data_IF_419596024337
#
_entry.id   IF_419596024337
#
_cell.length_a   1.000
_cell.length_b   1.000
_cell.length_c   1.000
_cell.angle_alpha   90.00
_cell.angle_beta   90.00
_cell.angle_gamma   90.00
#
_symmetry.space_group_name_H-M   'P 1'
#
loop_
_entity.id
_entity.type
_entity.pdbx_description
1 polymer ?
#
# COMPACT_ATOMS: atom_id res chain seq x y z
N UNK A 1 -33.22 -8.30 -10.68
CA UNK A 1 -32.61 -7.17 -10.01
C UNK A 1 -31.85 -7.98 -9.26
N UNK A 2 -31.49 -9.04 -8.51
CA UNK A 2 -30.31 -9.45 -7.76
C UNK A 2 -28.86 -9.67 -8.55
N UNK A 3 -28.86 -9.54 -9.58
CA UNK A 3 -28.07 -9.41 -10.91
C UNK A 3 -27.15 -8.63 -10.17
N UNK A 4 -27.16 -6.83 -10.89
CA UNK A 4 -26.45 -5.82 -10.54
C UNK A 4 -26.06 -5.84 -9.36
N UNK A 5 -26.76 -6.41 -7.99
CA UNK A 5 -26.19 -6.10 -6.88
C UNK A 5 -24.45 -6.86 -6.74
N UNK A 6 -24.94 -8.17 -7.15
CA UNK A 6 -23.66 -9.30 -6.86
C UNK A 6 -22.50 -8.61 -7.99
N UNK A 7 -23.04 -7.82 -9.11
CA UNK A 7 -22.00 -7.58 -10.14
C UNK A 7 -20.71 -6.34 -9.49
N UNK A 8 -22.27 -5.73 -8.93
CA UNK A 8 -21.27 -4.29 -7.90
C UNK A 8 -20.42 -4.40 -6.90
N UNK A 9 -20.60 -5.62 -5.82
CA UNK A 9 -20.07 -6.06 -5.21
C UNK A 9 -18.76 -6.70 -5.24
N UNK A 10 -18.58 -7.94 -6.68
CA UNK A 10 -17.70 -8.37 -7.23
C UNK A 10 -16.45 -7.20 -7.87
N UNK A 11 -17.09 -6.33 -8.36
CA UNK A 11 -16.40 -4.48 -9.03
C UNK A 11 -15.62 -4.05 -7.82
N UNK A 12 -16.35 -3.70 -6.41
CA UNK A 12 -15.95 -3.04 -5.71
C UNK A 12 -14.93 -4.23 -4.92
N UNK A 13 -14.74 -5.61 -4.49
CA UNK A 13 -14.43 -6.49 -3.90
C UNK A 13 -12.71 -6.29 -4.75
N UNK A 14 -12.99 -6.31 -6.03
CA UNK A 14 -11.89 -6.37 -7.07
C UNK A 14 -11.05 -5.05 -6.76
N UNK A 15 -11.49 -3.70 -6.10
CA UNK A 15 -10.54 -2.24 -6.66
C UNK A 15 -9.26 -2.88 -5.58
N UNK A 16 -9.31 -3.79 -4.42
CA UNK A 16 -7.95 -4.11 -3.50
C UNK A 16 -7.21 -4.50 -4.49
N UNK A 17 -6.44 -3.77 -5.18
CA UNK A 17 -5.27 -4.28 -5.98
C UNK A 17 -4.03 -4.51 -4.97
N UNK A 18 -3.86 -4.20 -4.34
CA UNK A 18 -3.01 -4.50 -3.19
C UNK A 18 -3.40 -4.98 -1.97
N UNK A 19 -2.59 -5.93 -1.30
CA UNK A 19 -3.10 -6.05 0.35
C UNK A 19 -2.94 -5.56 1.38
N UNK A 20 -3.26 -4.98 2.30
CA UNK A 20 -3.33 -4.30 4.01
C UNK A 20 -1.85 -3.86 3.86
N UNK A 21 -1.13 -5.25 3.67
CA UNK A 21 0.07 -5.35 4.18
C UNK A 21 0.99 -5.84 2.69
N UNK A 22 1.38 -4.45 1.98
CA UNK A 22 2.04 -4.59 1.48
C UNK A 22 3.62 -5.39 1.12
N UNK A 23 4.39 -5.89 0.25
CA UNK A 23 6.31 -6.18 0.64
C UNK A 23 6.93 -5.01 -0.05
N UNK A 24 7.75 -4.71 -0.20
CA UNK A 24 9.17 -4.09 -0.49
C UNK A 24 8.81 -3.82 -2.19
N UNK A 25 8.28 -4.48 -3.02
CA UNK A 25 8.01 -3.97 -3.70
C UNK A 25 6.74 -4.21 -4.47
N UNK A 26 5.46 -4.40 -3.82
CA UNK A 26 4.64 -4.04 -3.90
C UNK A 26 4.24 -2.54 -3.71
N UNK A 27 4.84 -2.18 -2.29
CA UNK A 27 4.97 -0.75 -2.19
C UNK A 27 5.51 0.09 -3.01
N UNK A 28 6.55 0.17 -3.28
CA UNK A 28 6.87 1.29 -4.37
C UNK A 28 6.10 0.72 -5.53
N UNK A 29 5.11 0.11 -6.07
CA UNK A 29 4.55 0.00 -7.11
C UNK A 29 3.15 0.64 -7.09
N UNK A 30 2.84 0.15 -5.24
CA UNK A 30 1.92 1.35 -4.93
C UNK A 30 1.94 2.82 -5.06
N UNK A 31 2.87 3.38 -4.77
CA UNK A 31 3.44 4.33 -4.55
C UNK A 31 4.45 5.23 -6.18
N UNK A 32 4.05 4.56 -6.78
CA UNK A 32 4.43 4.72 -8.56
C UNK A 32 5.89 4.90 -8.32
N UNK A 33 6.70 4.41 -7.51
CA UNK A 33 7.83 4.70 -7.54
C UNK A 33 9.20 3.82 -7.39
N UNK A 34 10.94 3.56 -7.42
CA UNK A 34 11.70 2.84 -7.37
C UNK A 34 11.66 2.00 -6.20
N UNK A 35 12.26 0.79 -5.76
CA UNK A 35 12.23 0.20 -4.65
C UNK A 35 13.65 0.95 -4.14
N UNK A 36 14.45 1.30 -4.71
CA UNK A 36 15.70 1.89 -4.52
C UNK A 36 15.45 3.48 -3.48
N UNK A 37 14.30 3.84 -4.31
CA UNK A 37 13.56 5.33 -3.87
C UNK A 37 12.77 4.82 -2.71
N UNK A 38 11.90 3.75 -2.47
CA UNK A 38 11.48 3.21 -1.40
C UNK A 38 12.24 3.36 -0.56
N UNK A 39 13.48 2.81 -0.42
CA UNK A 39 14.50 2.69 0.45
C UNK A 39 14.92 3.68 1.48
N UNK A 40 14.99 4.82 0.22
CA UNK A 40 15.60 6.07 0.87
C UNK A 40 14.36 6.48 1.51
N UNK A 41 12.74 6.11 1.36
CA UNK A 41 11.93 7.08 2.08
C UNK A 41 11.88 6.30 3.52
N UNK A 42 12.39 4.97 3.36
CA UNK A 42 12.03 4.19 4.72
C UNK A 42 13.44 4.55 5.86
N UNK A 43 14.01 5.26 5.48
CA UNK A 43 15.73 5.71 6.06
C UNK A 43 14.70 7.21 6.44
N UNK A 44 14.11 7.86 5.76
CA UNK A 44 13.71 9.05 6.06
C UNK A 44 12.66 8.96 7.21
N UNK A 45 11.86 7.68 7.61
CA UNK A 45 10.97 7.76 8.58
C UNK A 45 9.78 6.84 7.71
N UNK A 46 9.76 6.60 6.82
CA UNK A 46 8.24 5.60 6.06
C UNK A 46 7.68 4.72 7.02
N UNK A 47 6.95 4.65 7.58
CA UNK A 47 6.46 3.39 8.69
C UNK A 47 6.31 2.34 8.19
N UNK A 48 7.51 1.39 8.53
CA UNK A 48 7.56 0.14 8.27
C UNK A 48 7.74 -1.07 9.19
N UNK A 49 6.86 -1.96 9.06
CA UNK A 49 6.93 -3.14 9.56
C UNK A 49 7.79 -3.89 9.69
N UNK A 50 8.58 -4.32 10.70
CA UNK A 50 9.62 -5.23 10.53
C UNK A 50 9.50 -7.05 11.24
N UNK A 51 9.22 -7.74 10.45
CA UNK A 51 8.97 -9.22 11.31
C UNK A 51 9.67 -9.83 10.38
N UNK A 52 10.72 -10.67 11.96
CA UNK A 52 11.64 -11.60 10.72
C UNK A 52 12.63 -11.66 9.43
N UNK A 53 13.19 -10.47 9.74
CA UNK A 53 13.90 -9.89 8.69
C UNK A 53 12.62 -9.55 7.30
N UNK A 54 11.50 -10.20 7.07
CA UNK A 54 10.62 -8.83 5.90
C UNK A 54 10.48 -7.52 6.45
N UNK A 55 10.11 -6.80 5.74
CA UNK A 55 9.49 -5.20 5.61
C UNK A 55 8.55 -5.62 5.16
N UNK A 56 7.87 -5.20 5.76
CA UNK A 56 6.11 -4.67 5.40
C UNK A 56 6.12 -3.36 5.85
N UNK A 57 4.85 -2.89 4.80
CA UNK A 57 4.43 -1.42 4.49
C UNK A 57 2.90 -2.06 4.59
N UNK A 58 2.51 -1.39 5.93
CA UNK A 58 0.94 -1.01 5.92
C UNK A 58 0.27 -0.38 5.41
N UNK A 59 -0.65 0.20 4.02
CA UNK A 59 -1.16 0.86 3.04
C UNK A 59 -1.63 2.12 3.95
N UNK A 60 -2.26 2.12 5.02
CA UNK A 60 -3.04 2.98 5.74
C UNK A 60 -2.15 3.89 6.27
N UNK A 61 -0.37 3.37 6.33
CA UNK A 61 0.42 4.30 7.47
C UNK A 61 0.94 4.89 6.57
N UNK A 62 1.22 4.63 5.46
CA UNK A 62 1.76 4.90 4.52
C UNK A 62 1.63 6.15 3.74
N UNK A 63 0.07 5.53 3.42
CA UNK A 63 -0.98 7.29 2.91
C UNK A 63 -1.19 8.42 4.19
N UNK A 64 -1.08 7.98 5.31
CA UNK A 64 -1.15 9.45 6.46
C UNK A 64 0.47 9.75 6.42
N UNK A 65 1.34 8.60 5.88
CA UNK A 65 2.95 9.58 5.88
C UNK A 65 3.14 10.66 4.79
N UNK A 66 2.42 9.95 3.85
CA UNK A 66 2.18 11.26 2.72
C UNK A 66 1.66 12.13 2.81
N UNK A 67 0.29 12.54 3.63
CA UNK A 67 -0.70 13.61 3.84
C UNK A 67 0.28 14.37 5.04
N UNK A 68 0.84 13.69 5.51
CA UNK A 68 1.53 14.70 6.38
C UNK A 68 3.10 15.25 6.00
N UNK A 69 3.35 14.93 4.90
CA UNK A 69 4.47 15.37 3.92
C UNK A 69 3.88 16.09 2.79
N UNK A 70 2.64 16.60 2.59
CA UNK A 70 2.04 17.46 1.88
C UNK A 70 2.03 18.80 2.21
N UNK A 71 3.18 19.51 1.48
CA UNK A 71 2.86 21.17 1.61
C UNK A 71 2.00 21.93 0.78
#
# INVERSE_FOLDING_TARGET
>A
MQTVALEAFKAVASRHTFAEYMKRKDAAQYLGISTGYLDQLTTKGLPTILLDGLKLYKRSSVDQWMLDHQI
#
